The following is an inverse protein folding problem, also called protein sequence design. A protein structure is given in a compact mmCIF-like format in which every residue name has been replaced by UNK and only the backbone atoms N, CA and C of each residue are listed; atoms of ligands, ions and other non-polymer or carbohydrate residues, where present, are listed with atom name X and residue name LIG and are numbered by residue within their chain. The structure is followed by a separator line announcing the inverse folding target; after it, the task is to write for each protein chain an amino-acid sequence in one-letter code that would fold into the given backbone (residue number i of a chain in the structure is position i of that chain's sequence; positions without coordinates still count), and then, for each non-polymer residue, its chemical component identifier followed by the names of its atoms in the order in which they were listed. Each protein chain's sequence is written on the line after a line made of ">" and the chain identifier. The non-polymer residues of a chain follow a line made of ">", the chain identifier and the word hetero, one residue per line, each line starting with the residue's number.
data_IF_274537818757
#
_entry.id   IF_274537818757
#
_cell.length_a   1.000
_cell.length_b   1.000
_cell.length_c   1.000
_cell.angle_alpha   90.00
_cell.angle_beta   90.00
_cell.angle_gamma   90.00
#
_symmetry.space_group_name_H-M   'P 1'
#
loop_
_entity.id
_entity.type
_entity.pdbx_description
1 polymer ?
#
# COMPACT_ATOMS: atom_id res chain seq x y z
N UNK A 1 -0.12 -14.18 19.08
CA UNK A 1 -0.82 -14.42 18.27
C UNK A 1 -0.72 -14.23 16.71
N UNK A 2 0.01 -15.20 15.94
CA UNK A 2 0.61 -14.53 14.39
C UNK A 2 -0.19 -14.10 13.80
N UNK A 3 -0.25 -13.11 13.04
CA UNK A 3 -1.44 -12.45 12.13
C UNK A 3 -0.48 -13.35 10.66
N UNK A 4 -1.47 -14.29 10.19
CA UNK A 4 -1.58 -15.00 9.36
C UNK A 4 -2.23 -14.27 8.00
N UNK A 5 -1.93 -13.10 7.35
CA UNK A 5 -3.09 -12.77 6.34
C UNK A 5 -3.00 -13.49 5.34
N UNK A 6 -3.54 -14.78 5.48
CA UNK A 6 -3.92 -15.77 4.44
C UNK A 6 -4.35 -15.22 3.53
N UNK A 7 -3.98 -14.43 2.04
CA UNK A 7 -4.53 -14.37 0.94
C UNK A 7 -3.50 -15.13 0.22
N UNK A 8 -3.38 -16.43 0.18
CA UNK A 8 -2.69 -17.23 -0.65
C UNK A 8 -1.83 -17.20 -1.70
N UNK A 9 -1.84 -16.06 -2.77
CA UNK A 9 -1.13 -16.16 -3.73
C UNK A 9 -1.09 -14.57 -3.92
N UNK A 10 -0.98 -13.41 -3.03
CA UNK A 10 -0.86 -12.05 -3.07
C UNK A 10 0.13 -11.48 -2.13
N UNK A 11 1.02 -12.25 -1.39
CA UNK A 11 1.97 -11.30 -0.55
C UNK A 11 3.49 -10.98 -1.44
N UNK A 12 3.73 -10.03 -0.90
CA UNK A 12 5.14 -9.67 -1.55
C UNK A 12 5.97 -11.02 -1.23
N UNK A 13 6.28 -12.46 -1.45
CA UNK A 13 6.60 -13.24 -1.33
C UNK A 13 7.51 -13.49 -2.16
N UNK A 14 9.22 -13.40 -1.64
CA UNK A 14 10.59 -13.82 -2.49
C UNK A 14 10.06 -15.37 -2.71
N UNK A 15 9.23 -15.61 -4.41
CA UNK A 15 9.10 -17.01 -4.22
C UNK A 15 10.38 -17.04 -5.10
N UNK A 16 11.26 -18.77 -4.82
CA UNK A 16 12.17 -18.84 -5.63
C UNK A 16 11.27 -19.77 -6.55
N UNK A 17 11.86 -19.43 -7.56
CA UNK A 17 11.70 -20.14 -8.77
C UNK A 17 12.89 -21.39 -9.28
N UNK A 18 12.16 -22.75 -9.63
CA UNK A 18 13.63 -23.74 -9.89
C UNK A 18 14.70 -23.43 -10.77
N UNK A 19 14.45 -22.53 -11.42
CA UNK A 19 15.54 -22.37 -12.92
C UNK A 19 16.21 -21.29 -12.38
N UNK A 20 15.27 -19.92 -11.92
CA UNK A 20 15.30 -18.74 -11.96
C UNK A 20 15.74 -18.78 -10.36
N UNK A 21 16.56 -18.50 -9.27
CA UNK A 21 16.59 -17.87 -8.06
C UNK A 21 16.09 -17.60 -7.50
N UNK A 22 15.42 -16.59 -8.12
CA UNK A 22 14.40 -15.09 -7.67
C UNK A 22 13.43 -15.57 -8.70
N UNK A 23 12.22 -15.57 -8.91
CA UNK A 23 10.47 -14.99 -9.64
C UNK A 23 10.53 -13.63 -9.59
N UNK A 24 10.94 -13.34 -10.57
CA UNK A 24 10.38 -11.85 -11.18
C UNK A 24 9.01 -11.80 -11.52
N UNK A 25 8.35 -10.71 -11.00
CA UNK A 25 6.78 -10.11 -11.18
C UNK A 25 6.99 -9.63 -12.15
N UNK A 26 7.22 -10.48 -13.66
CA UNK A 26 6.38 -10.17 -14.86
C UNK A 26 5.41 -9.07 -15.56
N UNK A 27 4.39 -8.87 -14.72
CA UNK A 27 3.40 -7.75 -15.54
C UNK A 27 3.71 -6.85 -14.35
N UNK A 28 3.23 -5.66 -15.49
CA UNK A 28 3.44 -4.48 -14.71
C UNK A 28 2.66 -4.07 -14.00
N UNK A 29 1.40 -4.36 -13.73
CA UNK A 29 0.00 -4.43 -12.99
C UNK A 29 0.30 -4.89 -12.07
N UNK A 30 0.54 -5.96 -11.12
CA UNK A 30 1.14 -6.51 -10.38
C UNK A 30 2.58 -6.41 -9.70
N UNK A 31 3.18 -5.56 -10.68
CA UNK A 31 4.51 -4.33 -9.97
C UNK A 31 4.48 -3.27 -9.19
N UNK A 32 3.20 -2.64 -9.60
CA UNK A 32 2.47 -1.76 -9.29
C UNK A 32 2.24 -1.82 -8.23
N UNK A 33 0.87 -2.30 -7.59
CA UNK A 33 0.08 -3.59 -6.95
C UNK A 33 1.20 -3.69 -5.51
N UNK A 34 2.49 -4.33 -6.11
CA UNK A 34 3.78 -4.71 -5.30
C UNK A 34 4.15 -3.39 -4.44
N UNK A 35 4.67 -2.48 -5.53
CA UNK A 35 5.40 -1.11 -5.32
C UNK A 35 4.29 -0.03 -4.14
N UNK A 36 2.83 -0.41 -4.30
CA UNK A 36 1.85 0.37 -3.66
C UNK A 36 1.66 -0.71 -1.81
N UNK A 37 1.92 -1.82 -2.19
CA UNK A 37 1.61 -2.65 -1.03
C UNK A 37 3.03 -2.56 -0.30
N UNK A 38 4.50 -2.20 -0.69
CA UNK A 38 5.65 -1.96 0.18
C UNK A 38 5.23 -0.53 1.07
N UNK A 39 4.79 0.90 -0.29
CA UNK A 39 4.90 1.86 0.76
C UNK A 39 4.32 2.09 1.33
N UNK A 40 3.06 1.49 1.43
CA UNK A 40 1.51 1.22 2.18
C UNK A 40 2.20 0.63 4.28
N UNK A 41 2.98 -0.71 3.88
CA UNK A 41 3.36 -1.32 4.90
C UNK A 41 4.41 -1.24 5.59
N UNK A 42 5.41 -0.70 4.81
CA UNK A 42 6.64 -0.44 5.54
C UNK A 42 6.75 0.90 6.27
N UNK A 43 7.14 0.69 7.42
CA UNK A 43 7.16 2.09 8.48
C UNK A 43 8.27 2.71 7.57
N UNK A 44 7.33 4.57 7.92
CA UNK A 44 8.38 5.42 7.70
C UNK A 44 9.56 5.67 8.76
N UNK A 45 9.28 5.22 9.33
CA UNK A 45 11.02 5.50 10.38
C UNK A 45 11.46 4.26 10.19
N UNK A 46 11.69 3.33 9.53
CA UNK A 46 12.59 2.63 9.49
C UNK A 46 14.15 3.13 8.67
N UNK A 47 15.23 2.20 9.35
CA UNK A 47 16.75 2.65 9.14
C UNK A 47 17.10 3.08 7.51
N UNK A 48 16.64 2.01 6.57
CA UNK A 48 17.20 2.37 5.55
C UNK A 48 16.24 3.17 4.39
N UNK A 49 15.42 4.01 5.29
CA UNK A 49 14.77 5.25 4.42
C UNK A 49 15.86 6.25 4.42
N UNK A 50 16.69 6.62 5.60
CA UNK A 50 17.77 7.45 4.91
C UNK A 50 18.84 6.80 3.95
N UNK A 51 18.76 5.80 3.36
CA UNK A 51 19.69 5.50 2.09
C UNK A 51 18.71 5.87 0.57
N UNK A 52 17.79 6.75 0.84
CA UNK A 52 16.71 6.54 -0.20
C UNK A 52 16.88 7.91 -0.68
N UNK A 53 16.24 8.23 -2.34
CA UNK A 53 16.11 9.66 -2.77
C UNK A 53 14.95 10.23 -2.33
N UNK A 54 14.32 9.46 -1.58
CA UNK A 54 13.21 10.08 -1.24
C UNK A 54 12.47 9.06 -0.30
N UNK A 55 11.56 9.56 0.80
CA UNK A 55 10.83 8.72 1.71
C UNK A 55 9.80 7.84 1.48
N UNK A 56 10.08 6.67 1.75
CA UNK A 56 9.41 5.06 1.57
C UNK A 56 8.73 4.96 2.31
N UNK A 57 7.36 4.80 2.64
CA UNK A 57 6.76 3.93 4.00
C UNK A 57 5.91 5.08 4.34
N UNK A 58 5.21 4.67 5.38
CA UNK A 58 3.57 5.07 6.02
C UNK A 58 3.50 4.82 7.36
N UNK A 59 2.84 5.72 8.15
CA UNK A 59 2.03 5.12 9.57
C UNK A 59 0.54 4.64 8.95
N UNK A 60 0.94 3.99 8.29
CA UNK A 60 -0.45 2.99 7.97
C UNK A 60 -1.07 2.28 9.11
N UNK A 61 -0.28 1.10 9.58
CA UNK A 61 -0.09 0.47 11.13
C UNK A 61 -0.99 0.92 11.94
N UNK A 62 -0.78 2.28 12.50
CA UNK A 62 -0.99 3.38 13.66
C UNK A 62 -2.24 3.70 13.86
N UNK A 63 -2.66 4.08 12.44
CA UNK A 63 -3.57 4.81 11.94
C UNK A 63 -5.00 3.87 11.44
N UNK A 64 -4.54 2.45 11.30
CA UNK A 64 -5.63 1.66 10.90
C UNK A 64 -6.24 0.99 11.98
N UNK A 65 -5.73 1.59 13.35
CA UNK A 65 -6.97 0.71 14.35
C UNK A 65 -7.98 1.82 14.78
N UNK A 66 -7.77 3.25 13.87
CA UNK A 66 -8.67 4.28 14.81
C UNK A 66 -10.26 4.44 14.19
N UNK A 67 -11.03 4.79 15.08
CA UNK A 67 -12.23 4.98 14.69
C UNK A 67 -12.53 5.66 13.20
N UNK A 68 -13.26 4.67 12.23
CA UNK A 68 -14.05 5.54 10.98
C UNK A 68 -14.54 6.55 11.32
N UNK A 69 -13.97 7.71 10.60
CA UNK A 69 -14.72 8.98 10.77
C UNK A 69 -13.90 9.89 9.69
N UNK A 70 -14.95 11.11 9.51
CA UNK A 70 -14.53 12.16 8.17
C UNK A 70 -13.11 12.55 8.41
N UNK A 71 -12.92 13.22 9.60
CA UNK A 71 -11.64 13.46 9.87
C UNK A 71 -10.10 12.28 9.65
N UNK A 72 -10.46 11.21 9.77
CA UNK A 72 -9.71 10.15 9.76
C UNK A 72 -9.63 9.94 8.48
N UNK A 73 -10.72 9.69 7.81
CA UNK A 73 -10.55 9.87 6.37
C UNK A 73 -9.28 10.61 5.17
N UNK A 74 -9.60 12.13 6.02
CA UNK A 74 -8.37 12.85 5.05
C UNK A 74 -7.44 12.73 5.62
N UNK A 75 -7.06 12.23 7.17
CA UNK A 75 -5.69 12.07 7.59
C UNK A 75 -5.06 10.51 6.77
N UNK A 76 -5.92 9.90 6.42
CA UNK A 76 -5.49 8.81 5.96
C UNK A 76 -5.13 8.91 4.67
N UNK A 77 -6.22 9.15 3.75
CA UNK A 77 -5.66 9.74 2.23
C UNK A 77 -4.64 10.73 2.22
N UNK A 78 -3.82 11.62 3.07
CA UNK A 78 -2.84 12.86 2.68
C UNK A 78 -1.92 11.74 3.60
N UNK A 79 -1.67 10.87 4.41
CA UNK A 79 -0.72 9.69 4.71
C UNK A 79 -0.68 9.08 3.36
N UNK A 80 -1.42 8.44 2.80
CA UNK A 80 -1.35 7.26 1.70
C UNK A 80 -0.47 8.40 0.50
N UNK A 81 -1.63 9.05 0.26
CA UNK A 81 -0.76 10.30 -1.13
C UNK A 81 1.14 10.62 -0.68
N UNK A 82 1.42 10.81 0.54
CA UNK A 82 2.53 10.82 1.03
C UNK A 82 3.65 9.69 0.38
N UNK A 83 3.07 8.56 0.91
CA UNK A 83 3.56 7.20 0.69
C UNK A 83 4.08 6.86 -0.63
N UNK A 84 3.19 7.18 -1.31
CA UNK A 84 3.54 6.85 -2.97
C UNK A 84 3.90 7.79 -3.74
N UNK A 85 3.79 9.01 -2.93
CA UNK A 85 4.69 10.25 -3.59
C UNK A 85 5.98 9.93 -4.48
N UNK A 86 6.67 9.07 -4.17
CA UNK A 86 7.96 9.21 -4.48
C UNK A 86 7.72 7.86 -6.34
N UNK A 87 6.72 7.01 -5.81
CA UNK A 87 6.24 6.48 -7.43
C UNK A 87 6.41 7.61 -8.95
N UNK A 88 5.42 8.92 -8.32
CA UNK A 88 5.82 9.62 -9.36
C UNK A 88 6.96 10.37 -9.17
N UNK A 89 8.10 10.73 -8.41
CA UNK A 89 9.19 11.25 -8.34
C UNK A 89 10.45 10.36 -9.17
N UNK A 90 10.11 9.03 -8.82
CA UNK A 90 11.15 8.25 -9.82
C UNK A 90 10.40 8.00 -10.71
N UNK A 91 9.70 8.29 -11.88
CA UNK A 91 9.07 7.87 -12.73
C UNK A 91 8.28 6.35 -13.04
N UNK A 92 8.10 5.96 -12.14
CA UNK A 92 7.15 4.86 -11.85
C UNK A 92 6.39 5.07 -12.95
N UNK A 93 5.04 6.37 -12.35
CA UNK A 93 4.02 6.09 -13.13
C UNK A 93 3.71 7.87 -13.31
N UNK A 94 3.28 7.84 -14.28
CA UNK A 94 3.18 9.54 -14.79
C UNK A 94 1.61 10.57 -13.74
N UNK A 95 0.48 9.46 -13.62
CA UNK A 95 -0.43 10.20 -12.21
C UNK A 95 -0.95 8.95 -11.49
N UNK A 96 -1.22 9.88 -10.09
CA UNK A 96 -1.55 8.90 -9.42
C UNK A 96 -2.71 9.34 -8.20
N UNK A 97 -4.30 9.38 -8.37
CA UNK A 97 -4.47 9.44 -7.39
C UNK A 97 -5.57 8.89 -6.42
N UNK A 98 -5.44 9.07 -5.08
CA UNK A 98 -5.96 8.25 -3.89
C UNK A 98 -7.10 8.41 -3.56
N UNK A 99 -8.38 8.25 -3.11
CA UNK A 99 -9.55 7.88 -2.50
C UNK A 99 -9.83 6.71 -1.37
N UNK A 100 -10.17 7.14 -0.45
CA UNK A 100 -10.83 6.01 0.59
C UNK A 100 -12.70 6.24 0.30
N UNK A 101 -13.17 5.18 0.24
CA UNK A 101 -14.14 4.50 0.13
C UNK A 101 -14.83 4.31 1.66
N UNK A 102 -15.88 4.84 2.37
CA UNK A 102 -16.14 3.76 3.23
C UNK A 102 -17.48 2.92 2.68
N UNK A 103 -17.28 1.66 3.33
CA UNK A 103 -17.96 0.44 2.96
C UNK A 103 -19.04 0.44 3.61
N UNK A 104 -18.79 0.31 5.14
CA UNK A 104 -19.52 0.42 6.46
C UNK A 104 -19.03 1.37 7.57
N UNK A 105 -19.46 0.86 8.74
CA UNK A 105 -18.80 1.88 9.81
C UNK A 105 -17.95 1.90 10.58
N UNK A 106 -16.67 0.52 10.20
CA UNK A 106 -15.57 0.14 10.49
C UNK A 106 -14.72 -0.16 9.43
N UNK A 107 -15.28 0.20 8.03
CA UNK A 107 -14.00 -0.47 6.68
C UNK A 107 -14.39 0.42 6.07
N UNK A 108 -12.92 0.98 5.68
CA UNK A 108 -12.43 1.54 4.35
C UNK A 108 -11.79 0.88 3.03
N UNK A 109 -12.36 0.65 1.68
CA UNK A 109 -11.71 0.17 0.75
C UNK A 109 -10.50 1.65 0.06
N UNK A 110 -9.43 1.43 -0.04
CA UNK A 110 -8.59 1.90 -0.57
C UNK A 110 -8.62 1.84 -2.35
N UNK A 111 -8.83 3.08 -3.09
CA UNK A 111 -8.93 3.11 -4.41
C UNK A 111 -8.00 4.05 -4.91
N UNK A 112 -6.72 3.28 -5.90
CA UNK A 112 -6.11 4.12 -6.42
C UNK A 112 -5.93 4.30 -8.00
N UNK A 113 -5.98 4.95 -8.27
CA UNK A 113 -5.90 5.40 -9.79
C UNK A 113 -4.30 5.71 -10.39
N UNK A 114 -4.04 4.50 -11.35
CA UNK A 114 -2.67 5.30 -11.27
C UNK A 114 -3.34 4.98 -13.06
N UNK A 115 -1.90 6.11 -13.61
CA UNK A 115 -2.23 6.27 -15.20
C UNK A 115 -3.33 5.75 -16.40
N UNK A 116 -4.81 5.93 -15.28
CA UNK A 116 -5.89 5.95 -15.63
C UNK A 116 -6.40 4.38 -15.85
N UNK A 117 -5.49 3.51 -14.92
CA UNK A 117 -5.88 2.31 -14.35
C UNK A 117 -6.31 2.20 -12.77
N UNK A 118 -7.37 1.50 -12.45
CA UNK A 118 -8.06 1.63 -11.44
C UNK A 118 -7.18 0.29 -10.36
N UNK A 119 -7.26 0.60 -9.41
CA UNK A 119 -6.53 -0.52 -8.57
C UNK A 119 -7.38 -0.36 -6.97
N UNK A 120 -8.07 -1.60 -6.49
CA UNK A 120 -8.55 -1.56 -5.25
C UNK A 120 -7.79 -2.44 -4.26
N UNK A 121 -7.70 -1.88 -3.41
CA UNK A 121 -7.20 -2.47 -1.84
C UNK A 121 -8.18 -2.99 -1.15
N UNK A 122 -9.31 -4.00 -0.99
CA UNK A 122 -9.84 -4.27 -0.15
C UNK A 122 -9.64 -4.47 1.52
N UNK A 123 -10.68 -3.24 2.39
CA UNK A 123 -10.25 -3.92 3.60
C UNK A 123 -8.88 -2.72 4.32
N UNK A 124 -8.62 -1.67 3.72
CA UNK A 124 -7.72 -1.18 4.09
C UNK A 124 -7.64 -1.14 6.09
N UNK A 125 -8.80 -0.71 6.36
CA UNK A 125 -9.23 -0.72 8.02
C UNK A 125 -10.27 -1.70 8.17
N UNK A 126 -9.90 -2.18 9.00
CA UNK A 126 -10.66 -3.67 10.02
C UNK A 126 -10.45 -2.79 11.57
N UNK A 127 -11.58 -2.52 11.75
CA UNK A 127 -11.82 -2.34 13.22
C UNK A 127 -11.97 -3.48 14.11
N UNK A 128 -10.85 -4.27 14.51
CA UNK A 128 -11.25 -5.68 15.14
C UNK A 128 -11.77 -5.08 16.73
N UNK A 129 -13.41 -5.44 16.55
CA UNK A 129 -13.70 -5.26 18.56
C UNK A 129 -13.14 -6.29 19.56
#
# INVERSE_FOLDING_TARGET
>A
MDILLDDGREGFDLVLDLHSDIMLVKDLRSRIVNTIKLALFTDNDWAGNSLLTGSIGSKMEQMIRQPVSMSQRTILEREIRQALAFMIADGLVSNLDVSLILVDNCRYILRIIVDNEEFTIDNLLEIKE
#
